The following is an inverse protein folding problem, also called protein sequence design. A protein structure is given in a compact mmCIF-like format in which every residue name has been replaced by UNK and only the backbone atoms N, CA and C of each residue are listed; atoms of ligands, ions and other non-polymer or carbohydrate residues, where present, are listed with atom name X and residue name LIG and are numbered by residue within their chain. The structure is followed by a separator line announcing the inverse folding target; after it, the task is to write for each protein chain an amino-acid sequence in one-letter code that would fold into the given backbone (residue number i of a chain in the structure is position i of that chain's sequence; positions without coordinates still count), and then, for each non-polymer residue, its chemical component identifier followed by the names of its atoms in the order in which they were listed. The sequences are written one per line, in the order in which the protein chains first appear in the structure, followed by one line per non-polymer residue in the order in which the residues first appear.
data_IF_664780023358
#
_entry.id   IF_664780023358
#
_cell.length_a   1.000
_cell.length_b   1.000
_cell.length_c   1.000
_cell.angle_alpha   90.00
_cell.angle_beta   90.00
_cell.angle_gamma   90.00
#
_symmetry.space_group_name_H-M   'P 1'
#
loop_
_entity.id
_entity.type
_entity.pdbx_description
1 polymer ?
#
# COMPACT_ATOMS: atom_id res chain seq x y z
N UNK A 1 -17.90 -3.68 7.48
CA UNK A 1 -18.36 -4.00 8.93
C UNK A 1 -17.44 -3.92 9.83
N UNK A 2 -17.23 -5.28 9.87
CA UNK A 2 -15.92 -5.80 10.63
C UNK A 2 -14.47 -5.11 11.02
N UNK A 3 -13.85 -4.49 10.15
CA UNK A 3 -13.39 -3.68 10.36
C UNK A 3 -13.34 -2.13 11.24
N UNK A 4 -14.69 -1.71 10.88
CA UNK A 4 -15.15 -0.62 12.00
C UNK A 4 -15.52 -0.96 13.39
N UNK A 5 -16.13 -2.32 13.14
CA UNK A 5 -16.06 -2.90 14.69
C UNK A 5 -14.90 -2.55 15.49
N UNK A 6 -13.79 -3.64 14.85
CA UNK A 6 -12.20 -3.14 15.39
C UNK A 6 -11.46 -1.83 15.55
N UNK A 7 -11.80 -1.60 14.73
CA UNK A 7 -11.57 -0.02 15.22
C UNK A 7 -12.14 1.05 16.43
N UNK A 8 -13.70 0.70 16.27
CA UNK A 8 -14.17 1.52 17.35
C UNK A 8 -13.96 0.36 18.70
N UNK A 9 -14.16 0.04 19.07
CA UNK A 9 -13.22 -1.49 20.31
C UNK A 9 -11.84 -0.64 20.44
N UNK A 10 -10.99 -0.46 19.41
CA UNK A 10 -9.49 -0.10 20.07
C UNK A 10 -9.54 1.68 20.24
N UNK A 11 -10.83 2.38 20.04
CA UNK A 11 -11.39 4.27 20.83
C UNK A 11 -10.35 4.64 18.86
N UNK A 12 -10.59 4.05 18.11
CA UNK A 12 -10.07 4.29 16.74
C UNK A 12 -11.42 4.78 15.84
N UNK A 13 -11.53 5.66 14.65
CA UNK A 13 -12.31 5.85 13.48
C UNK A 13 -11.25 5.39 12.12
N UNK A 14 -12.25 5.08 11.07
CA UNK A 14 -11.47 4.99 9.88
C UNK A 14 -11.15 6.34 9.68
N UNK A 15 -10.04 6.88 9.33
CA UNK A 15 -9.11 7.12 8.57
C UNK A 15 -9.92 7.60 7.09
N UNK A 16 -10.14 6.94 5.77
CA UNK A 16 -10.82 7.56 4.62
C UNK A 16 -11.84 7.84 4.72
N UNK A 17 -12.99 7.43 5.59
CA UNK A 17 -14.46 7.59 5.72
C UNK A 17 -14.33 9.40 6.38
N UNK A 18 -13.53 9.94 6.80
CA UNK A 18 -13.63 11.01 7.66
C UNK A 18 -12.30 12.07 7.02
N UNK A 19 -11.38 11.90 6.54
CA UNK A 19 -10.68 12.48 5.43
C UNK A 19 -11.26 12.26 4.25
N UNK A 20 -11.85 11.52 3.38
CA UNK A 20 -12.24 11.77 2.23
C UNK A 20 -13.68 11.47 1.97
N UNK A 21 -14.32 11.48 2.76
CA UNK A 21 -15.67 10.98 3.14
C UNK A 21 -15.85 9.90 2.12
N UNK A 22 -14.84 8.79 2.34
CA UNK A 22 -14.65 7.66 1.30
C UNK A 22 -16.17 7.01 1.71
N UNK A 23 -16.89 6.20 0.93
CA UNK A 23 -18.16 5.19 1.29
C UNK A 23 -17.80 3.98 1.62
N UNK A 24 -16.47 3.92 2.20
CA UNK A 24 -16.69 2.57 3.45
C UNK A 24 -15.44 2.61 4.42
N UNK A 25 -15.24 1.82 5.34
CA UNK A 25 -14.63 2.17 6.15
C UNK A 25 -13.07 1.68 5.93
N UNK A 26 -12.72 0.75 5.55
CA UNK A 26 -11.87 0.37 4.80
C UNK A 26 -11.80 0.25 3.25
N UNK A 27 -10.28 0.18 2.46
CA UNK A 27 -9.90 0.17 1.22
C UNK A 27 -9.70 -1.28 0.66
N UNK A 28 -10.80 -1.74 0.18
CA UNK A 28 -11.07 -3.41 -0.03
C UNK A 28 -10.29 -3.70 -1.85
N UNK A 29 -9.52 -3.95 -2.27
CA UNK A 29 -9.15 -4.16 -3.38
C UNK A 29 -9.03 -5.40 -3.89
N UNK A 30 -9.54 -5.89 -4.94
CA UNK A 30 -9.83 -7.56 -5.12
C UNK A 30 -9.01 -7.77 -6.90
N UNK A 31 -8.34 -8.31 -6.90
CA UNK A 31 -7.53 -8.94 -8.38
C UNK A 31 -6.97 -7.34 -9.54
N UNK A 32 -7.47 -7.02 -9.87
CA UNK A 32 -7.23 -6.09 -10.92
C UNK A 32 -7.28 -4.83 -10.56
N UNK A 33 -7.76 -4.69 -9.28
CA UNK A 33 -8.19 -3.18 -8.61
C UNK A 33 -6.77 -2.69 -7.83
N UNK A 34 -6.03 -1.94 -8.17
CA UNK A 34 -4.67 -1.83 -7.98
C UNK A 34 -5.04 -1.40 -6.34
N UNK A 35 -5.54 -0.03 -6.06
CA UNK A 35 -5.56 0.44 -4.64
C UNK A 35 -7.26 0.65 -4.51
N UNK A 36 -7.51 1.61 -2.93
CA UNK A 36 -9.35 2.44 -3.18
C UNK A 36 -10.41 1.27 -3.46
N UNK A 37 -10.19 0.02 -3.36
CA UNK A 37 -11.17 -0.64 -3.68
C UNK A 37 -12.74 -0.37 -2.93
N UNK A 38 -13.90 0.17 -3.37
CA UNK A 38 -14.93 0.05 -2.12
C UNK A 38 -15.10 -0.95 -1.84
N UNK A 39 -15.97 -1.55 -0.87
CA UNK A 39 -16.21 -2.49 -0.39
C UNK A 39 -17.86 -2.52 -1.05
N UNK A 40 -18.31 -3.63 -1.09
CA UNK A 40 -19.77 -3.70 -1.63
C UNK A 40 -19.98 -5.38 -1.88
N UNK A 41 -21.36 -5.37 -2.50
CA UNK A 41 -22.05 -6.99 -2.34
C UNK A 41 -21.01 -8.00 -3.36
N UNK A 42 -20.07 -7.62 -3.67
CA UNK A 42 -18.94 -8.74 -3.70
C UNK A 42 -18.91 -9.63 -2.88
N UNK A 43 -19.07 -11.19 -3.26
CA UNK A 43 -18.67 -12.53 -2.56
C UNK A 43 -17.10 -12.87 -3.64
N UNK A 44 -16.49 -12.79 -2.04
CA UNK A 44 -15.00 -13.29 -2.92
C UNK A 44 -15.25 -14.96 -3.13
N UNK A 45 -14.57 -15.31 -3.76
CA UNK A 45 -14.12 -16.72 -4.47
C UNK A 45 -12.65 -17.14 -4.09
N UNK A 46 -12.65 -18.90 -4.32
CA UNK A 46 -11.60 -19.39 -4.35
C UNK A 46 -10.60 -18.75 -5.86
N UNK A 47 -9.73 -18.65 -5.12
CA UNK A 47 -8.73 -17.83 -6.38
C UNK A 47 -8.39 -16.35 -6.67
N UNK A 48 -9.21 -15.79 -5.60
CA UNK A 48 -9.27 -14.26 -5.55
C UNK A 48 -8.09 -13.85 -4.89
N UNK A 49 -7.07 -12.45 -4.96
CA UNK A 49 -6.26 -11.90 -4.47
C UNK A 49 -6.87 -10.68 -3.87
N UNK A 50 -6.94 -10.33 -2.35
CA UNK A 50 -7.54 -9.34 -1.70
C UNK A 50 -7.00 -8.47 -0.77
N UNK A 51 -6.45 -7.06 -1.24
CA UNK A 51 -6.06 -6.41 -0.86
C UNK A 51 -6.58 -6.07 0.24
N UNK A 52 -6.63 -5.64 1.63
CA UNK A 52 -7.16 -4.69 2.51
C UNK A 52 -5.83 -3.65 2.65
N UNK A 53 -6.35 -2.65 2.87
CA UNK A 53 -5.97 -1.46 2.80
C UNK A 53 -6.52 -0.58 4.01
N UNK A 54 -5.94 -0.59 5.70
CA UNK A 54 -6.72 0.24 6.72
C UNK A 54 -5.66 1.02 7.45
N UNK A 55 -6.18 2.55 6.68
CA UNK A 55 -5.77 3.62 7.79
C UNK A 55 -7.35 4.40 8.99
N UNK A 56 -6.42 4.13 9.95
CA UNK A 56 -6.67 4.37 11.28
C UNK A 56 -6.57 5.76 11.68
N UNK A 57 -7.82 6.64 12.30
CA UNK A 57 -7.42 7.95 13.42
C UNK A 57 -7.43 7.66 14.57
N UNK A 58 -6.54 8.08 15.82
CA UNK A 58 -6.85 7.74 16.72
C UNK A 58 -5.89 8.97 17.31
N UNK A 59 -6.56 9.64 18.38
CA UNK A 59 -6.23 10.96 18.98
C UNK A 59 -5.15 11.53 18.10
N UNK A 60 -6.05 12.23 17.10
CA UNK A 60 -5.70 13.10 16.33
C UNK A 60 -4.47 12.64 15.32
N UNK A 61 -4.03 11.38 15.39
CA UNK A 61 -2.92 11.12 14.62
C UNK A 61 -3.34 9.55 13.55
N UNK A 62 -2.91 9.41 12.33
CA UNK A 62 -3.20 8.47 11.51
C UNK A 62 -1.63 7.28 11.62
N UNK A 63 -2.22 6.15 10.90
CA UNK A 63 -2.03 5.13 10.65
C UNK A 63 -2.31 4.18 9.86
N UNK A 64 -0.98 3.73 9.12
CA UNK A 64 -2.05 3.06 7.60
C UNK A 64 -1.23 1.91 7.54
N UNK A 65 -1.56 0.68 7.18
CA UNK A 65 -0.90 -0.65 7.01
C UNK A 65 -2.15 -1.15 5.68
N UNK A 66 -1.53 -2.05 5.16
CA UNK A 66 -1.89 -2.73 3.53
C UNK A 66 -1.34 -4.31 4.02
N UNK A 67 -2.28 -5.48 3.58
CA UNK A 67 -1.53 -6.74 3.28
C UNK A 67 -2.42 -6.98 1.97
N UNK A 68 -1.89 -8.12 1.30
CA UNK A 68 -3.05 -8.76 0.61
C UNK A 68 -3.41 -9.89 0.63
N UNK A 69 -3.91 -11.01 0.88
CA UNK A 69 -4.18 -12.26 0.82
C UNK A 69 -4.79 -12.87 0.10
N UNK A 70 -4.51 -14.33 -0.09
CA UNK A 70 -5.43 -15.40 -1.21
C UNK A 70 -6.11 -15.72 -0.29
N UNK A 71 -7.59 -15.79 -0.98
CA UNK A 71 -8.82 -16.71 -0.75
C UNK A 71 -8.85 -18.00 -1.55
N UNK A 72 -8.49 -18.80 -0.71
CA UNK A 72 -8.11 -20.22 -0.17
C UNK A 72 -6.72 -20.55 -1.91
N UNK A 73 -6.93 -21.27 -2.25
CA UNK A 73 -5.33 -21.73 -3.09
C UNK A 73 -5.71 -20.70 -4.64
N UNK A 74 -4.36 -20.13 -4.72
CA UNK A 74 -3.88 -19.14 -6.01
C UNK A 74 -3.59 -19.97 -6.89
N UNK A 75 -3.55 -19.34 -8.16
CA UNK A 75 -2.35 -19.42 -9.75
C UNK A 75 -1.15 -19.48 -8.55
N UNK A 76 -0.21 -20.20 -9.34
CA UNK A 76 1.62 -19.96 -8.75
C UNK A 76 2.09 -18.82 -9.25
N UNK A 77 1.18 -17.90 -10.93
CA UNK A 77 1.78 -16.40 -10.98
C UNK A 77 1.25 -15.57 -9.81
N UNK A 78 -0.08 -15.64 -9.23
CA UNK A 78 -0.55 -14.73 -8.38
C UNK A 78 0.19 -15.26 -7.40
N UNK A 79 0.62 -16.49 -6.35
CA UNK A 79 1.63 -16.23 -5.56
C UNK A 79 3.01 -15.77 -5.70
N UNK A 80 3.53 -15.71 -6.92
CA UNK A 80 4.97 -14.89 -7.34
C UNK A 80 4.89 -14.14 -6.86
N UNK A 81 3.92 -13.15 -7.31
CA UNK A 81 3.02 -12.18 -7.44
C UNK A 81 3.58 -11.40 -5.71
N UNK A 82 2.35 -12.16 -5.03
CA UNK A 82 2.27 -11.66 -3.75
C UNK A 82 4.18 -12.12 -2.78
N UNK A 83 4.56 -13.10 -3.64
CA UNK A 83 6.37 -13.36 -2.84
C UNK A 83 6.89 -12.07 -2.90
N UNK A 84 6.72 -11.38 -4.45
CA UNK A 84 7.52 -9.99 -5.23
C UNK A 84 6.70 -9.20 -4.24
N UNK A 85 5.72 -8.68 -4.16
CA UNK A 85 5.43 -7.78 -3.24
C UNK A 85 5.76 -7.77 -1.96
N UNK A 86 6.21 -9.12 -1.22
CA UNK A 86 6.57 -8.98 -0.05
C UNK A 86 8.57 -8.78 0.15
N UNK A 87 8.61 -9.49 -0.93
CA UNK A 87 10.43 -9.78 -0.96
C UNK A 87 10.92 -7.84 -1.16
N UNK A 88 9.67 -7.28 -2.05
CA UNK A 88 10.37 -5.78 -2.50
C UNK A 88 10.12 -4.74 -1.20
N UNK A 89 9.01 -4.90 -0.20
CA UNK A 89 8.66 -4.22 1.08
C UNK A 89 9.86 -4.65 1.92
N UNK A 90 10.17 -5.95 2.29
CA UNK A 90 11.52 -6.17 3.08
C UNK A 90 12.81 -5.56 2.50
N UNK A 91 12.92 -5.56 1.53
CA UNK A 91 14.02 -4.75 1.03
C UNK A 91 14.23 -3.17 0.99
N UNK A 92 13.11 -2.66 0.96
CA UNK A 92 12.98 -1.30 0.93
C UNK A 92 13.26 -0.95 2.34
N UNK A 93 12.75 -1.70 3.68
CA UNK A 93 12.74 -1.64 4.75
C UNK A 93 14.13 -1.51 4.86
N UNK A 94 15.24 -2.26 4.51
CA UNK A 94 16.56 -2.12 4.77
C UNK A 94 17.55 -0.55 4.72
N UNK A 95 16.74 0.22 3.28
CA UNK A 95 16.83 1.48 3.30
C UNK A 95 16.47 2.70 3.55
N UNK A 96 15.23 2.54 4.17
CA UNK A 96 14.32 3.29 4.92
C UNK A 96 15.05 3.52 6.06
N UNK A 97 15.96 4.13 6.23
CA UNK A 97 16.99 4.17 7.43
C UNK A 97 17.36 5.93 7.22
N UNK A 98 17.27 6.50 8.42
CA UNK A 98 17.94 7.93 8.68
C UNK A 98 19.76 8.14 7.93
N UNK A 99 19.29 9.77 7.15
CA UNK A 99 20.33 9.73 6.16
C UNK A 99 20.09 9.06 5.11
N UNK A 100 19.30 8.12 4.39
CA UNK A 100 18.82 7.92 3.13
C UNK A 100 17.99 8.71 2.31
N UNK A 101 18.13 8.61 1.13
CA UNK A 101 16.68 9.57 0.17
C UNK A 101 16.47 8.94 0.17
N UNK A 102 14.66 9.07 -0.21
CA UNK A 102 13.45 8.30 -0.41
C UNK A 102 13.58 7.48 -1.74
N UNK A 103 14.20 8.19 -2.85
CA UNK A 103 14.73 7.52 -4.08
C UNK A 103 15.37 6.16 -3.94
N UNK A 104 16.02 5.87 -2.93
CA UNK A 104 16.48 4.40 -2.28
C UNK A 104 15.68 3.67 -1.98
N UNK A 105 14.46 3.77 -1.51
CA UNK A 105 13.28 3.11 -1.69
C UNK A 105 12.99 2.59 -2.53
N UNK A 106 12.56 3.47 -3.72
CA UNK A 106 11.98 3.41 -4.44
C UNK A 106 12.51 2.47 -5.70
N UNK A 107 13.88 2.59 -5.56
CA UNK A 107 14.81 1.73 -6.49
C UNK A 107 15.17 0.70 -5.91
N UNK A 108 14.69 0.94 -4.48
CA UNK A 108 15.12 -1.05 -4.11
C UNK A 108 13.93 -2.30 -4.61
N UNK A 109 12.72 -1.22 -4.64
CA UNK A 109 11.22 -1.84 -5.15
C UNK A 109 11.24 -2.23 -6.98
N UNK A 110 11.48 -1.27 -6.93
CA UNK A 110 11.58 -1.55 -9.26
C UNK A 110 13.01 -2.19 -9.25
N UNK A 111 13.60 -2.55 -8.44
CA UNK A 111 14.79 -3.53 -8.65
C UNK A 111 14.40 -5.08 -8.48
N UNK A 112 13.48 -5.57 -7.12
CA UNK A 112 13.35 -6.68 -6.93
C UNK A 112 11.76 -7.18 -8.02
N UNK A 113 10.70 -5.88 -8.27
CA UNK A 113 9.76 -6.21 -9.46
C UNK A 113 10.21 -6.23 -10.18
N UNK A 114 11.16 -5.81 -11.11
CA UNK A 114 11.69 -6.02 -12.27
C UNK A 114 12.22 -7.69 -12.46
N UNK A 115 13.21 -8.12 -11.43
CA UNK A 115 13.76 -9.11 -11.20
C UNK A 115 12.79 -10.01 -11.74
N UNK A 116 11.84 -10.17 -10.84
CA UNK A 116 10.67 -10.92 -10.47
C UNK A 116 9.84 -11.29 -12.00
N UNK A 117 10.05 -10.03 -13.07
CA UNK A 117 9.22 -10.43 -13.85
C UNK A 117 7.86 -9.32 -14.24
N UNK A 118 8.07 -8.61 -12.81
CA UNK A 118 6.72 -7.66 -12.54
C UNK A 118 6.71 -6.64 -12.78
N UNK A 119 5.58 -5.41 -13.14
CA UNK A 119 5.88 -4.09 -12.94
C UNK A 119 5.64 -3.38 -11.72
N UNK A 120 6.19 -1.95 -11.59
CA UNK A 120 5.56 -1.42 -10.99
C UNK A 120 4.60 -0.31 -11.24
N UNK A 121 3.41 0.15 -10.39
CA UNK A 121 2.52 0.95 -11.09
C UNK A 121 2.90 2.17 -10.22
N UNK A 122 3.51 2.87 -11.36
CA UNK A 122 4.29 4.70 -11.15
C UNK A 122 3.24 5.78 -10.74
N UNK A 123 2.58 5.80 -10.56
CA UNK A 123 0.74 7.09 -10.65
C UNK A 123 0.88 6.79 -9.09
N UNK A 124 1.28 5.18 -8.11
CA UNK A 124 0.92 5.13 -6.81
C UNK A 124 2.26 4.86 -6.64
N UNK A 125 2.26 5.17 -4.95
CA UNK A 125 3.74 5.19 -3.75
C UNK A 125 3.16 5.19 -2.75
N UNK A 126 3.78 5.43 -1.54
CA UNK A 126 3.61 5.65 -0.57
C UNK A 126 4.28 7.35 -0.24
N UNK A 127 3.77 7.50 1.27
CA UNK A 127 3.80 8.88 1.65
C UNK A 127 4.19 8.69 3.37
N UNK A 128 4.78 10.05 3.35
CA UNK A 128 4.16 11.10 4.85
C UNK A 128 2.72 10.26 6.06
N UNK A 129 3.39 10.15 6.90
CA UNK A 129 2.02 9.89 7.66
C UNK A 129 1.66 10.08 8.86
N UNK A 130 0.80 10.99 9.36
CA UNK A 130 0.70 11.72 10.73
C UNK A 130 -0.47 12.40 11.74
N UNK A 131 -0.72 13.50 11.15
CA UNK A 131 -1.84 14.18 10.95
C UNK A 131 -3.14 14.03 10.33
N UNK A 132 -2.87 13.82 8.82
CA UNK A 132 -3.77 12.82 7.78
C UNK A 132 -3.15 12.46 6.83
N UNK A 133 -3.75 11.64 6.37
CA UNK A 133 -3.72 10.69 5.85
C UNK A 133 -2.07 10.35 4.76
N UNK A 134 -2.09 11.19 4.19
CA UNK A 134 -1.13 11.80 2.82
C UNK A 134 -0.40 13.47 3.90
N UNK A 135 0.73 12.92 3.75
CA UNK A 135 1.00 13.93 4.12
C UNK A 135 3.53 14.06 3.31
N UNK A 136 3.97 14.77 3.22
CA UNK A 136 5.00 14.70 2.56
C UNK A 136 5.80 13.58 3.74
N UNK A 137 7.15 13.43 3.10
CA UNK A 137 7.18 13.58 1.44
C UNK A 137 6.62 12.45 0.57
N UNK A 138 6.73 12.41 -0.61
CA UNK A 138 5.93 11.21 -1.57
C UNK A 138 7.41 10.19 -1.32
N UNK A 139 6.74 8.98 -1.20
CA UNK A 139 7.68 7.75 -1.19
C UNK A 139 6.89 7.34 -2.57
N UNK A 140 7.96 7.00 -3.54
CA UNK A 140 7.59 6.44 -4.89
C UNK A 140 8.07 4.95 -5.13
N UNK A 141 7.67 3.79 -5.81
CA UNK A 141 7.74 2.49 -5.62
C UNK A 141 8.74 2.51 -6.99
N UNK A 142 9.45 3.20 -7.56
CA UNK A 142 10.63 3.45 -8.42
C UNK A 142 11.51 4.04 -8.69
N UNK A 143 12.40 4.19 -9.17
CA UNK A 143 13.92 5.03 -9.29
C UNK A 143 13.45 6.39 -9.55
N UNK A 144 12.91 7.48 -8.51
CA UNK A 144 12.15 8.46 -9.30
C UNK A 144 13.42 9.64 -8.74
N UNK A 145 13.97 10.20 -10.06
CA UNK A 145 15.51 10.78 -9.91
C UNK A 145 14.78 12.12 -8.86
N UNK A 146 13.34 12.53 -9.07
CA UNK A 146 12.74 13.51 -8.57
C UNK A 146 12.55 13.24 -7.11
N UNK A 147 12.37 12.49 -6.24
CA UNK A 147 12.17 12.18 -5.08
C UNK A 147 13.90 12.61 -4.14
N UNK A 148 14.15 13.60 -4.22
CA UNK A 148 15.22 14.31 -3.30
C UNK A 148 15.29 14.08 -1.93
N UNK A 149 14.11 14.42 -1.07
CA UNK A 149 14.05 13.97 0.58
C UNK A 149 15.46 13.13 0.59
N UNK A 150 15.32 13.75 2.17
CA UNK A 150 16.19 12.53 2.96
C UNK A 150 15.43 11.84 4.23
N UNK A 151 15.30 10.78 4.46
CA UNK A 151 14.77 10.00 5.71
C UNK A 151 15.97 10.75 6.52
N UNK A 152 14.81 11.52 7.67
CA UNK A 152 15.31 11.61 9.21
C UNK A 152 15.38 11.05 10.09
N UNK A 153 15.47 10.41 11.46
CA UNK A 153 15.12 10.25 12.61
C UNK A 153 13.68 11.20 12.99
N UNK A 154 13.02 10.23 13.80
CA UNK A 154 10.90 10.25 13.63
C UNK A 154 10.19 11.01 12.39
N UNK A 155 10.76 10.85 11.67
CA UNK A 155 10.15 10.91 10.11
C UNK A 155 9.14 9.58 10.57
N UNK A 156 7.75 10.20 9.74
CA UNK A 156 6.84 8.71 9.72
C UNK A 156 6.72 8.70 8.44
N UNK A 157 6.60 7.15 7.54
CA UNK A 157 6.13 7.06 6.43
C UNK A 157 5.11 6.31 6.33
N UNK A 158 4.93 5.75 4.83
CA UNK A 158 4.63 4.44 4.20
C UNK A 158 5.54 3.92 3.51
N UNK A 159 5.25 2.33 3.08
CA UNK A 159 6.29 2.26 2.33
C UNK A 159 5.39 0.98 1.30
N UNK A 160 4.70 1.32 0.47
CA UNK A 160 3.62 0.25 0.27
C UNK A 160 3.99 -0.07 -1.44
N UNK A 161 4.86 -0.83 -1.64
CA UNK A 161 5.06 -1.62 -3.22
C UNK A 161 3.72 -2.11 -3.94
N UNK A 162 3.36 -1.07 -4.88
CA UNK A 162 2.16 -1.55 -5.53
C UNK A 162 2.64 -1.88 -7.33
N UNK A 163 2.19 -2.53 -7.16
CA UNK A 163 2.79 -3.60 -8.30
C UNK A 163 2.11 -4.60 -9.06
N UNK A 164 1.92 -5.03 -10.28
CA UNK A 164 0.92 -5.70 -11.12
C UNK A 164 1.70 -6.70 -12.51
N UNK A 165 1.02 -7.37 -12.71
CA UNK A 165 1.45 -8.46 -13.61
C UNK A 165 2.02 -8.16 -14.43
N UNK A 166 0.91 -7.07 -14.96
CA UNK A 166 1.01 -6.86 -16.10
C UNK A 166 2.00 -5.51 -16.37
N UNK A 167 1.50 -4.22 -17.36
CA UNK A 167 2.34 -3.26 -18.13
C UNK A 167 2.62 -2.29 -16.81
N UNK A 168 1.72 -2.09 -15.66
CA UNK A 168 1.89 -1.79 -14.49
C UNK A 168 0.93 -0.08 -14.80
N UNK A 169 0.17 -0.22 -15.64
CA UNK A 169 -0.60 0.78 -16.35
C UNK A 169 -2.12 1.24 -15.17
N UNK A 170 -2.68 2.19 -15.00
CA UNK A 170 -3.89 2.44 -14.12
C UNK A 170 -4.57 3.27 -14.29
N UNK A 171 -5.84 3.30 -14.56
CA UNK A 171 -6.86 4.28 -14.83
C UNK A 171 -8.29 4.26 -14.08
N UNK A 172 -8.56 5.36 -13.34
CA UNK A 172 -9.80 5.13 -12.68
C UNK A 172 -11.23 5.25 -13.34
N UNK A 173 -11.58 4.14 -12.62
CA UNK A 173 -13.22 3.58 -13.04
C UNK A 173 -14.41 4.43 -13.13
#
# INVERSE_FOLDING_TARGET
EAGAEVMRTAGARSAPATVYNFPGNNCISVNDEAVHGIPGTRVLREGDLVKLDVTIEKDGFMADAAVTVPVGKVSEEKQQLLDCAERAFHKAMLVARDGFRVFEIGRAVEREVRKSGFSVIRELGGHGIGRTIHEEPRVPNFADSTATAVLSEGMVITVEPIIAAGSGESYVA
#
